data_IF_335801318276
#
_entry.id   IF_335801318276
#
_cell.length_a   1.000
_cell.length_b   1.000
_cell.length_c   1.000
_cell.angle_alpha   90.00
_cell.angle_beta   90.00
_cell.angle_gamma   90.00
#
_symmetry.space_group_name_H-M   'P 1'
#
loop_
_entity.id
_entity.type
_entity.pdbx_description
1 polymer ?
#
# COMPACT_ATOMS: atom_id res chain seq x y z
N UNK A 1 15.42 1.15 -20.85
CA UNK A 1 15.94 -0.49 -21.70
C UNK A 1 16.05 -1.33 -20.16
N UNK A 2 15.50 -2.26 -19.98
CA UNK A 2 15.19 -2.92 -18.83
C UNK A 2 16.79 -3.54 -18.82
N UNK A 3 17.60 -3.49 -17.52
CA UNK A 3 18.30 -4.50 -17.05
C UNK A 3 18.81 -5.54 -16.74
N UNK A 4 19.60 -6.48 -17.32
CA UNK A 4 19.55 -8.00 -17.31
C UNK A 4 19.51 -8.75 -15.95
N UNK A 5 19.72 -8.17 -14.58
CA UNK A 5 19.60 -8.02 -13.26
C UNK A 5 18.19 -8.30 -13.14
N UNK A 6 17.98 -7.00 -12.83
CA UNK A 6 16.35 -6.55 -12.83
C UNK A 6 15.44 -8.11 -13.26
N UNK A 7 15.39 -8.37 -14.24
CA UNK A 7 14.79 -9.45 -15.11
C UNK A 7 15.09 -10.48 -14.35
N UNK A 8 15.80 -10.79 -13.92
CA UNK A 8 16.58 -12.17 -13.77
C UNK A 8 15.83 -12.24 -11.52
N UNK A 9 16.13 -11.36 -11.09
CA UNK A 9 15.60 -10.86 -9.85
C UNK A 9 14.02 -11.10 -9.78
N UNK A 10 13.36 -10.33 -10.58
CA UNK A 10 12.06 -10.45 -10.83
C UNK A 10 11.37 -11.27 -11.46
N UNK A 11 12.42 -12.68 -12.30
CA UNK A 11 11.80 -13.72 -12.68
C UNK A 11 11.88 -14.22 -11.10
N UNK A 12 12.80 -14.27 -10.14
CA UNK A 12 12.97 -15.03 -9.35
C UNK A 12 11.78 -14.84 -8.50
N UNK A 13 11.24 -13.85 -8.41
CA UNK A 13 9.79 -13.33 -7.61
C UNK A 13 8.52 -13.59 -8.30
N UNK A 14 8.24 -14.03 -9.52
CA UNK A 14 7.42 -14.54 -9.83
C UNK A 14 7.29 -15.95 -10.10
N UNK A 15 8.69 -16.49 -10.11
CA UNK A 15 8.37 -17.78 -9.57
C UNK A 15 7.95 -18.38 -8.35
N UNK A 16 7.87 -17.59 -7.41
CA UNK A 16 7.35 -17.65 -5.96
C UNK A 16 6.22 -17.19 -5.85
N UNK A 17 6.15 -16.20 -7.16
CA UNK A 17 4.14 -15.89 -7.29
C UNK A 17 3.26 -17.17 -7.42
N UNK A 18 4.20 -18.37 -8.15
CA UNK A 18 3.75 -19.74 -8.69
C UNK A 18 3.28 -19.67 -10.23
N UNK A 19 4.43 -18.23 -11.08
CA UNK A 19 4.11 -18.53 -12.37
C UNK A 19 4.79 -19.83 -12.66
N UNK A 20 3.92 -20.62 -13.58
CA UNK A 20 4.20 -21.76 -14.42
C UNK A 20 4.39 -21.68 -15.91
N UNK A 21 5.07 -22.53 -16.50
CA UNK A 21 5.28 -22.47 -17.48
C UNK A 21 4.22 -22.97 -18.87
N UNK A 22 3.89 -22.34 -19.71
CA UNK A 22 2.68 -22.28 -20.65
C UNK A 22 1.38 -21.52 -20.24
N UNK A 23 2.07 -20.61 -18.69
CA UNK A 23 0.80 -19.91 -17.69
C UNK A 23 0.62 -18.38 -18.64
N UNK A 24 -1.00 -18.26 -19.03
CA UNK A 24 -1.22 -17.33 -19.42
C UNK A 24 -1.16 -15.46 -18.59
N UNK A 25 -0.52 -14.99 -18.90
CA UNK A 25 0.14 -13.86 -18.18
C UNK A 25 -0.08 -12.54 -18.77
N UNK A 26 -0.74 -11.32 -18.23
CA UNK A 26 -1.15 -10.30 -18.77
C UNK A 26 -0.37 -9.42 -17.79
N UNK A 27 0.80 -8.31 -18.33
CA UNK A 27 1.51 -7.04 -18.29
C UNK A 27 0.36 -6.04 -18.45
N UNK A 28 -0.51 -5.51 -17.58
CA UNK A 28 -1.31 -4.34 -17.76
C UNK A 28 -0.24 -3.11 -17.20
N UNK A 29 -0.55 -2.22 -18.48
CA UNK A 29 0.51 -0.95 -18.37
C UNK A 29 -0.65 0.01 -18.43
N UNK A 30 -0.06 1.15 -18.40
CA UNK A 30 -1.09 2.56 -19.01
C UNK A 30 0.26 3.30 -19.67
N UNK A 31 -0.68 3.96 -20.52
CA UNK A 31 0.36 4.93 -21.88
C UNK A 31 1.81 5.85 -20.95
N UNK A 32 1.57 6.22 -19.87
CA UNK A 32 2.17 6.75 -18.91
C UNK A 32 2.81 5.68 -18.01
N UNK A 33 2.97 4.86 -17.77
CA UNK A 33 3.56 3.79 -17.24
C UNK A 33 5.36 3.98 -17.58
N UNK A 34 5.88 3.23 -16.46
CA UNK A 34 7.22 3.43 -16.98
C UNK A 34 7.49 2.18 -17.83
N UNK A 35 8.47 2.45 -19.04
CA UNK A 35 8.75 1.45 -19.90
C UNK A 35 9.86 0.57 -19.21
N UNK A 36 10.70 0.75 -18.61
CA UNK A 36 11.47 -0.50 -17.88
C UNK A 36 11.21 -1.19 -16.79
N UNK A 37 10.04 -0.80 -16.19
CA UNK A 37 9.63 -1.65 -15.78
C UNK A 37 8.21 -2.55 -16.19
N UNK A 38 8.00 -1.78 -17.79
CA UNK A 38 6.99 -2.72 -18.23
C UNK A 38 7.53 -4.20 -19.01
N UNK A 39 8.62 -3.36 -19.48
CA UNK A 39 9.69 -4.07 -20.39
C UNK A 39 10.16 -5.09 -19.09
N UNK A 40 11.30 -4.82 -17.83
CA UNK A 40 11.38 -6.03 -16.82
C UNK A 40 10.31 -7.05 -16.89
N UNK A 41 9.17 -6.61 -16.17
CA UNK A 41 7.93 -7.33 -16.17
C UNK A 41 7.69 -8.43 -17.09
N UNK A 42 7.77 -8.05 -18.32
CA UNK A 42 7.48 -9.00 -19.44
C UNK A 42 8.34 -9.66 -19.75
N UNK A 43 9.87 -9.44 -19.74
CA UNK A 43 10.92 -10.61 -19.93
C UNK A 43 11.16 -11.56 -18.82
N UNK A 44 10.35 -11.00 -17.90
CA UNK A 44 10.90 -12.04 -16.56
C UNK A 44 9.51 -13.14 -16.52
N UNK A 45 8.45 -12.60 -16.81
CA UNK A 45 7.45 -13.32 -17.30
C UNK A 45 7.78 -14.52 -18.16
N UNK A 46 8.49 -13.82 -19.76
CA UNK A 46 8.77 -14.83 -21.05
C UNK A 46 9.26 -16.02 -20.63
N UNK A 47 10.96 -15.30 -19.64
CA UNK A 47 12.12 -16.24 -19.02
C UNK A 47 11.34 -17.63 -18.31
N UNK A 48 10.58 -17.48 -17.57
CA UNK A 48 10.06 -18.55 -16.81
C UNK A 48 9.19 -19.19 -17.91
N UNK A 49 9.24 -19.26 -19.32
CA UNK A 49 8.24 -19.66 -20.29
C UNK A 49 6.59 -19.37 -19.78
N UNK A 50 6.15 -18.38 -19.82
CA UNK A 50 4.96 -17.49 -19.53
C UNK A 50 4.26 -17.45 -20.92
N UNK A 51 3.23 -17.48 -21.04
CA UNK A 51 2.21 -16.62 -22.29
C UNK A 51 2.03 -15.80 -22.27
N UNK A 52 3.15 -14.71 -22.37
CA UNK A 52 2.75 -13.23 -22.04
C UNK A 52 1.85 -11.93 -23.16
N UNK A 53 1.21 -11.64 -22.34
CA UNK A 53 0.57 -10.57 -23.40
C UNK A 53 0.46 -9.07 -22.59
N UNK A 54 0.58 -8.06 -23.09
CA UNK A 54 0.92 -6.77 -23.01
C UNK A 54 -0.47 -6.13 -23.52
N UNK A 55 -1.10 -5.36 -22.17
CA UNK A 55 -2.52 -4.78 -22.44
C UNK A 55 -1.98 -3.69 -22.11
N UNK A 56 -2.11 -2.36 -22.70
CA UNK A 56 -1.65 -0.90 -22.56
C UNK A 56 -2.78 -0.11 -22.83
N UNK A 57 -3.43 0.17 -22.06
CA UNK A 57 -4.38 1.24 -21.81
C UNK A 57 -4.05 2.84 -21.82
N UNK A 58 -4.95 3.52 -22.01
CA UNK A 58 -4.96 5.00 -22.03
C UNK A 58 -4.72 5.66 -20.37
N UNK A 59 -3.81 6.22 -20.18
CA UNK A 59 -3.63 6.93 -19.12
C UNK A 59 -4.78 7.78 -18.31
N UNK A 60 -5.79 7.59 -17.58
CA UNK A 60 -6.45 8.58 -17.45
C UNK A 60 -6.20 9.80 -17.60
N UNK A 61 -7.41 10.84 -17.70
CA UNK A 61 -6.97 12.35 -17.58
C UNK A 61 -7.16 12.79 -16.26
N UNK A 62 -5.95 13.68 -15.39
CA UNK A 62 -6.23 13.64 -14.22
C UNK A 62 -7.23 15.21 -13.88
N UNK A 63 -8.76 14.34 -13.52
CA UNK A 63 -9.63 15.29 -13.07
C UNK A 63 -10.06 15.58 -11.61
N UNK A 64 -9.24 15.04 -10.52
CA UNK A 64 -9.06 15.05 -9.14
C UNK A 64 -9.17 16.52 -8.64
N UNK A 65 -9.45 16.49 -7.90
CA UNK A 65 -10.16 17.79 -7.68
C UNK A 65 -8.39 18.46 -6.88
N UNK A 66 -7.08 17.60 -6.66
CA UNK A 66 -5.83 17.93 -6.43
C UNK A 66 -5.54 16.77 -7.46
N UNK A 67 -4.22 17.43 -8.49
CA UNK A 67 -3.71 16.83 -9.67
C UNK A 67 -2.24 15.76 -9.17
N UNK A 68 -2.88 14.97 -8.24
CA UNK A 68 -2.05 13.87 -7.09
C UNK A 68 -2.24 12.31 -7.94
N UNK A 69 -1.84 11.37 -8.50
CA UNK A 69 -1.61 10.42 -8.80
C UNK A 69 -0.27 9.00 -8.14
N UNK A 70 -1.63 8.98 -6.71
CA UNK A 70 -0.48 8.32 -5.38
C UNK A 70 -1.85 7.78 -4.39
N UNK A 71 -2.99 7.04 -5.39
CA UNK A 71 -4.14 6.73 -4.28
C UNK A 71 -4.00 5.25 -4.41
N UNK A 72 -3.18 4.35 -5.10
CA UNK A 72 -4.17 3.02 -5.30
C UNK A 72 -5.19 2.83 -6.18
N UNK A 73 -5.80 3.83 -6.18
CA UNK A 73 -7.05 3.23 -7.34
C UNK A 73 -6.99 3.72 -8.67
N UNK A 74 -5.95 3.18 -9.40
CA UNK A 74 -6.79 3.38 -11.16
C UNK A 74 -7.61 3.49 -11.31
N UNK A 75 -8.20 4.36 -12.61
CA UNK A 75 -9.55 4.58 -13.00
C UNK A 75 -9.12 4.46 -14.55
N UNK A 76 -7.74 3.43 -14.84
CA UNK A 76 -7.61 3.12 -16.09
C UNK A 76 -8.55 1.88 -16.78
N UNK A 77 -8.99 1.27 -16.03
CA UNK A 77 -10.04 0.21 -16.63
C UNK A 77 -11.78 0.58 -16.52
N UNK A 78 -11.98 1.86 -16.06
CA UNK A 78 -13.57 1.87 -15.85
C UNK A 78 -13.81 2.00 -17.33
N UNK A 79 -15.11 1.58 -17.11
CA UNK A 79 -15.82 1.92 -18.79
C UNK A 79 -15.07 0.77 -20.40
N UNK A 80 -14.44 -0.15 -19.80
CA UNK A 80 -13.64 -0.49 -20.48
C UNK A 80 -14.27 -2.63 -20.50
N UNK A 81 -15.31 -3.11 -20.39
CA UNK A 81 -15.28 -4.15 -20.25
C UNK A 81 -14.93 -5.42 -20.95
N UNK A 82 -13.87 -4.99 -21.79
CA UNK A 82 -13.37 -5.71 -22.68
C UNK A 82 -11.97 -6.04 -22.01
N UNK A 83 -11.57 -5.30 -21.40
CA UNK A 83 -10.01 -4.91 -20.58
C UNK A 83 -10.44 -5.86 -19.84
N UNK A 84 -11.65 -5.55 -18.83
CA UNK A 84 -11.86 -6.32 -17.38
C UNK A 84 -12.02 -7.74 -18.00
N UNK A 85 -12.72 -8.18 -19.19
CA UNK A 85 -13.01 -9.54 -19.30
C UNK A 85 -11.27 -10.34 -19.62
N UNK A 86 -10.56 -9.92 -19.88
CA UNK A 86 -9.29 -9.95 -20.57
C UNK A 86 -8.44 -10.27 -19.32
N UNK A 87 -8.21 -9.37 -18.23
CA UNK A 87 -7.90 -9.36 -17.03
C UNK A 87 -8.36 -10.69 -16.11
N UNK A 88 -9.68 -10.73 -15.91
CA UNK A 88 -10.00 -11.36 -15.44
C UNK A 88 -10.09 -13.10 -15.60
N UNK A 89 -9.36 -13.54 -16.61
CA UNK A 89 -9.17 -14.93 -17.83
C UNK A 89 -7.82 -15.06 -17.55
N UNK A 90 -7.22 -14.37 -17.07
CA UNK A 90 -5.42 -14.12 -16.87
C UNK A 90 -5.43 -15.20 -15.74
N UNK A 91 -3.99 -16.08 -15.93
CA UNK A 91 -3.77 -16.67 -14.94
C UNK A 91 -2.90 -15.76 -14.06
N UNK A 92 -2.14 -14.92 -14.49
CA UNK A 92 -1.64 -14.01 -13.80
C UNK A 92 -1.30 -12.25 -14.13
N UNK A 93 -2.09 -11.62 -13.71
CA UNK A 93 -1.89 -10.50 -13.92
C UNK A 93 -0.31 -9.00 -13.23
N UNK A 94 0.36 -8.96 -14.51
CA UNK A 94 1.15 -8.17 -13.57
C UNK A 94 0.75 -6.37 -13.56
N UNK A 95 0.24 -5.65 -12.87
CA UNK A 95 -0.28 -4.56 -12.54
C UNK A 95 0.79 -3.86 -12.70
N UNK A 96 1.38 -2.79 -13.58
CA UNK A 96 2.38 -1.71 -13.45
C UNK A 96 1.42 -0.30 -14.48
N UNK A 97 0.43 -0.22 -13.56
CA UNK A 97 0.05 1.34 -13.71
C UNK A 97 0.24 2.18 -12.95
N UNK A 98 0.18 3.36 -12.98
CA UNK A 98 0.56 4.54 -12.72
C UNK A 98 0.05 4.43 -11.19
N UNK A 99 -1.39 4.22 -10.79
CA UNK A 99 -1.21 4.02 -9.39
C UNK A 99 -2.14 3.34 -8.62
N UNK A 100 -1.63 1.73 -9.66
CA UNK A 100 -1.93 0.13 -9.09
C UNK A 100 -3.34 0.18 -9.14
N UNK A 101 -3.78 -0.69 -9.36
CA UNK A 101 -5.74 -1.61 -8.43
C UNK A 101 -5.95 -1.63 -7.35
N UNK A 102 -5.33 -1.58 -6.27
CA UNK A 102 -5.61 -1.71 -4.98
C UNK A 102 -6.88 -1.57 -4.49
N UNK A 103 -7.45 -0.49 -4.68
CA UNK A 103 -8.51 0.23 -4.45
C UNK A 103 -9.28 0.38 -5.83
N UNK A 104 -9.31 -0.09 -6.85
CA UNK A 104 -9.66 0.34 -7.96
C UNK A 104 -11.31 -1.17 -7.87
N UNK A 105 -12.52 -0.54 -8.13
CA UNK A 105 -13.47 -1.34 -8.10
C UNK A 105 -13.73 -2.70 -8.92
N UNK A 106 -12.84 -2.22 -9.84
CA UNK A 106 -12.88 -3.33 -11.16
C UNK A 106 -11.97 -4.30 -10.52
N UNK A 107 -10.74 -4.24 -9.84
CA UNK A 107 -10.08 -5.33 -8.82
C UNK A 107 -11.14 -6.80 -8.68
N UNK A 108 -12.14 -6.30 -7.77
CA UNK A 108 -13.15 -7.19 -7.65
C UNK A 108 -13.52 -8.57 -8.51
N UNK A 109 -13.59 -7.76 -9.84
CA UNK A 109 -13.92 -8.65 -11.32
C UNK A 109 -12.98 -9.54 -11.20
N UNK A 110 -11.93 -8.68 -11.38
CA UNK A 110 -10.51 -9.84 -11.69
C UNK A 110 -10.47 -10.78 -11.15
N UNK A 111 -10.18 -10.36 -9.41
CA UNK A 111 -10.26 -11.29 -8.40
C UNK A 111 -11.25 -13.14 -8.52
N UNK A 112 -12.28 -12.25 -8.55
CA UNK A 112 -13.48 -13.57 -8.89
C UNK A 112 -13.46 -14.38 -9.92
N UNK A 113 -12.51 -13.60 -11.34
CA UNK A 113 -12.73 -14.59 -12.23
C UNK A 113 -11.30 -15.45 -11.90
N UNK A 114 -10.71 -15.50 -11.12
CA UNK A 114 -9.73 -16.26 -11.06
C UNK A 114 -8.25 -15.54 -10.70
N UNK A 115 -8.05 -15.02 -11.59
CA UNK A 115 -7.09 -14.20 -11.83
C UNK A 115 -6.01 -13.69 -10.67
N UNK A 116 -4.72 -14.33 -10.44
CA UNK A 116 -4.09 -13.27 -10.03
C UNK A 116 -3.38 -12.15 -9.91
N UNK A 117 -3.04 -11.26 -9.06
CA UNK A 117 -2.65 -10.28 -9.55
C UNK A 117 -1.16 -10.06 -8.32
N UNK A 118 -0.64 -9.59 -9.02
CA UNK A 118 0.51 -9.15 -8.42
C UNK A 118 1.12 -7.65 -8.59
N UNK A 119 0.63 -6.58 -7.58
CA UNK A 119 0.90 -5.07 -8.13
C UNK A 119 2.00 -4.58 -7.38
N UNK A 120 2.88 -3.81 -8.79
CA UNK A 120 3.89 -3.39 -8.67
C UNK A 120 4.01 -1.53 -8.89
N UNK A 121 2.77 -1.61 -9.62
CA UNK A 121 2.56 -0.10 -9.99
C UNK A 121 3.45 0.73 -10.78
N UNK A 122 3.85 1.67 -10.59
CA UNK A 122 4.95 2.35 -11.51
C UNK A 122 6.37 2.53 -10.54
N UNK A 123 6.72 1.59 -9.86
CA UNK A 123 7.86 1.93 -8.65
C UNK A 123 9.17 1.56 -9.84
N UNK A 124 10.18 2.10 -9.79
CA UNK A 124 11.79 2.22 -10.12
C UNK A 124 12.65 1.02 -10.14
N UNK A 125 12.46 -0.14 -10.92
CA UNK A 125 12.84 -1.46 -11.46
C UNK A 125 14.34 -1.77 -10.64
N UNK A 126 15.11 -0.88 -10.15
CA UNK A 126 16.42 -0.79 -9.45
C UNK A 126 16.02 -0.81 -8.13
N UNK A 127 14.73 -0.75 -7.49
CA UNK A 127 14.33 -1.12 -6.38
C UNK A 127 13.92 -2.90 -5.82
N UNK A 128 14.06 -3.44 -7.25
CA UNK A 128 14.40 -4.92 -7.02
C UNK A 128 15.70 -5.78 -6.45
N UNK A 129 16.35 -4.81 -7.03
CA UNK A 129 18.03 -5.00 -6.24
C UNK A 129 17.75 -5.30 -4.61
N UNK A 130 17.48 -4.67 -3.94
CA UNK A 130 17.12 -4.32 -2.56
C UNK A 130 16.41 -5.50 -1.82
N UNK A 131 14.76 -5.80 -2.29
CA UNK A 131 13.86 -6.39 -2.05
C UNK A 131 13.81 -7.45 -2.84
N UNK A 132 15.38 -8.02 -2.34
CA UNK A 132 15.28 -9.84 -2.71
C UNK A 132 14.51 -10.77 -1.91
N UNK A 133 13.96 -11.91 -2.34
CA UNK A 133 13.02 -12.77 -1.73
C UNK A 133 13.82 -13.20 -0.19
N UNK A 134 12.64 -12.73 0.71
CA UNK A 134 13.17 -13.57 1.78
C UNK A 134 11.82 -14.15 2.73
N UNK A 135 12.40 -15.39 2.78
CA UNK A 135 11.45 -16.81 3.45
C UNK A 135 10.81 -16.13 4.76
N UNK A 136 12.15 -15.37 5.44
CA UNK A 136 11.36 -14.76 7.13
C UNK A 136 10.21 -13.90 7.01
N UNK A 137 10.60 -13.39 5.91
CA UNK A 137 9.88 -12.09 6.10
C UNK A 137 8.35 -12.71 5.07
N UNK A 138 7.54 -13.23 5.30
CA UNK A 138 6.40 -14.54 4.71
C UNK A 138 6.01 -14.82 5.63
N UNK A 139 7.35 -15.47 7.27
CA UNK A 139 6.32 -16.04 8.24
C UNK A 139 6.40 -15.08 8.99
N UNK A 140 7.32 -13.92 9.17
CA UNK A 140 6.82 -12.62 10.04
C UNK A 140 5.60 -11.40 9.88
N UNK A 141 5.54 -11.49 8.50
CA UNK A 141 3.87 -11.39 8.32
C UNK A 141 2.58 -12.34 8.17
N UNK A 142 3.11 -13.47 8.10
CA UNK A 142 1.79 -14.24 8.85
C UNK A 142 1.59 -14.12 10.19
N UNK A 143 2.81 -14.29 10.83
CA UNK A 143 2.77 -14.01 12.71
C UNK A 143 2.26 -13.03 13.04
N UNK A 144 2.55 -11.89 12.60
CA UNK A 144 1.93 -10.57 12.92
C UNK A 144 0.77 -10.29 12.33
N UNK A 145 0.09 -11.00 11.26
CA UNK A 145 -0.93 -10.62 10.72
C UNK A 145 -2.02 -11.59 11.97
N UNK A 146 -1.56 -13.05 12.09
CA UNK A 146 -2.54 -13.82 13.22
C UNK A 146 -2.55 -12.94 14.18
N UNK A 147 -1.78 -12.42 15.00
CA UNK A 147 -2.11 -11.32 15.95
C UNK A 147 -2.58 -10.33 15.83
N UNK A 148 -2.92 -9.64 14.65
CA UNK A 148 -3.54 -8.73 14.71
C UNK A 148 -4.92 -9.21 14.12
N UNK A 149 -5.41 -9.89 13.85
CA UNK A 149 -6.43 -10.61 13.53
C UNK A 149 -7.44 -11.20 14.99
N UNK A 150 -6.56 -11.64 16.00
CA UNK A 150 -6.81 -11.87 17.17
C UNK A 150 -7.01 -10.75 18.37
N UNK A 151 -6.54 -9.68 17.71
CA UNK A 151 -6.34 -8.49 19.12
C UNK A 151 -7.75 -7.42 18.91
N UNK A 152 -8.30 -7.32 20.05
CA UNK A 152 -9.31 -6.13 20.31
C UNK A 152 -9.21 -4.97 20.43
N UNK A 153 -7.65 -4.20 20.68
CA UNK A 153 -7.37 -3.09 21.11
C UNK A 153 -6.01 -3.02 20.39
N UNK A 154 -5.58 -2.27 18.95
CA UNK A 154 -4.58 -1.15 18.88
C UNK A 154 -4.47 -0.02 19.82
N UNK A 155 -3.22 0.40 20.16
CA UNK A 155 -3.00 1.65 20.26
C UNK A 155 -1.54 2.04 20.38
N UNK A 156 -1.67 3.16 19.73
CA UNK A 156 -0.55 3.73 19.32
C UNK A 156 -0.45 4.90 19.92
N UNK A 157 1.32 5.11 20.27
CA UNK A 157 1.84 6.27 20.92
C UNK A 157 3.73 6.26 20.14
N UNK A 158 3.76 7.79 20.51
CA UNK A 158 5.14 8.34 20.12
C UNK A 158 5.33 9.62 21.01
N UNK A 159 6.80 9.72 20.73
CA UNK A 159 6.96 10.87 21.84
C UNK A 159 6.89 12.32 21.09
N UNK A 160 6.39 12.23 20.20
CA UNK A 160 6.06 13.63 19.32
C UNK A 160 4.43 13.69 19.75
N UNK A 161 3.96 12.87 20.68
CA UNK A 161 2.26 13.06 21.40
C UNK A 161 1.20 12.23 20.50
N UNK A 162 1.25 11.44 19.89
CA UNK A 162 0.60 10.59 19.33
C UNK A 162 0.13 9.77 20.26
N UNK A 163 -1.18 9.99 20.16
CA UNK A 163 -1.55 8.30 21.34
C UNK A 163 -3.62 8.44 20.42
N UNK A 164 -3.61 7.01 19.94
CA UNK A 164 -4.46 6.85 19.10
C UNK A 164 -4.50 5.28 19.45
N UNK A 165 -6.19 5.56 19.74
CA UNK A 165 -7.14 3.85 19.82
C UNK A 165 -7.63 3.46 18.39
N UNK A 166 -7.78 2.62 18.47
CA UNK A 166 -8.32 1.68 17.39
C UNK A 166 -8.89 0.00 17.86
N UNK A 167 -10.32 0.20 17.66
CA UNK A 167 -10.62 -0.82 18.21
C UNK A 167 -10.71 -1.72 17.27
N UNK A 168 -10.59 -3.23 17.16
CA UNK A 168 -10.48 -4.40 16.19
C UNK A 168 -11.40 -4.98 16.25
N UNK A 169 -12.62 -4.74 16.91
CA UNK A 169 -13.48 -5.76 16.70
C UNK A 169 -14.78 -5.66 15.54
N UNK A 170 -15.04 -6.31 14.48
CA UNK A 170 -15.27 -5.99 13.22
C UNK A 170 -14.43 -5.35 12.36
N UNK A 171 -13.41 -5.31 12.45
CA UNK A 171 -12.07 -5.47 11.37
C UNK A 171 -11.55 -6.34 10.79
N UNK A 172 -11.48 -5.70 9.53
CA UNK A 172 -11.08 -6.90 8.25
C UNK A 172 -9.72 -6.51 8.48
N UNK A 173 -8.39 -7.70 8.48
CA UNK A 173 -7.54 -7.65 8.59
C UNK A 173 -6.76 -8.03 7.26
N UNK A 174 -5.19 -7.94 7.26
CA UNK A 174 -4.61 -8.11 5.81
C UNK A 174 -3.45 -8.37 6.16
N UNK A 175 -2.42 -9.39 5.62
CA UNK A 175 -1.27 -9.28 5.70
C UNK A 175 -0.60 -9.58 4.53
N UNK A 176 0.51 -8.41 4.07
CA UNK A 176 1.29 -8.30 2.38
C UNK A 176 2.77 -9.27 2.48
N UNK A 177 2.89 -10.44 1.58
CA UNK A 177 3.88 -10.96 2.06
C UNK A 177 4.86 -10.54 0.63
N UNK A 178 4.05 -9.59 -0.49
CA UNK A 178 4.55 -9.46 -1.60
C UNK A 178 4.59 -10.71 -2.64
N UNK A 179 3.79 -11.62 -2.31
CA UNK A 179 3.91 -12.81 -3.02
C UNK A 179 2.42 -13.35 -3.64
N UNK A 180 1.65 -13.81 -4.80
CA UNK A 180 0.48 -14.17 -4.70
C UNK A 180 0.58 -15.55 -4.08
N UNK A 181 -0.92 -15.65 -3.64
CA UNK A 181 -1.36 -17.31 -2.76
C UNK A 181 -2.31 -17.92 -3.44
N UNK A 182 -2.74 -18.09 -4.86
CA UNK A 182 -3.53 -18.90 -5.58
C UNK A 182 -4.60 -18.12 -6.34
N UNK A 183 -5.55 -18.97 -6.62
CA UNK A 183 -6.26 -18.18 -7.65
C UNK A 183 -7.23 -17.24 -6.64
N UNK A 184 -7.60 -15.83 -7.38
CA UNK A 184 -8.74 -14.98 -7.11
C UNK A 184 -7.44 -13.87 -5.75
N UNK A 185 -5.81 -14.16 -5.48
CA UNK A 185 -5.35 -13.00 -4.69
C UNK A 185 -4.58 -12.21 -5.92
N UNK A 186 -4.55 -11.30 -4.36
CA UNK A 186 -3.34 -10.25 -4.64
C UNK A 186 -2.54 -9.89 -3.60
N UNK A 187 -1.40 -9.50 -4.68
CA UNK A 187 -0.35 -9.35 -3.35
C UNK A 187 0.58 -8.24 -4.02
N UNK A 188 1.16 -7.20 -3.23
CA UNK A 188 1.78 -5.74 -3.31
C UNK A 188 3.20 -6.32 -2.96
N UNK A 189 4.07 -5.86 -4.11
CA UNK A 189 5.16 -5.70 -3.90
C UNK A 189 5.75 -4.75 -3.52
N UNK A 190 6.77 -4.86 -2.40
CA UNK A 190 7.56 -6.23 -2.30
C UNK A 190 7.37 -6.64 -0.62
N UNK A 191 6.03 -6.11 -0.45
CA UNK A 191 5.51 -6.54 0.81
C UNK A 191 5.98 -6.41 1.71
N UNK A 192 5.74 -7.31 3.45
CA UNK A 192 6.10 -6.91 4.39
C UNK A 192 5.34 -5.41 5.07
N UNK A 193 3.66 -6.13 5.06
CA UNK A 193 2.86 -4.66 5.84
C UNK A 193 1.86 -6.22 6.39
N UNK A 194 1.34 -5.38 7.52
CA UNK A 194 0.27 -6.09 7.89
C UNK A 194 -0.75 -4.60 8.13
N UNK A 195 -2.15 -4.58 7.97
CA UNK A 195 -3.58 -3.69 7.95
C UNK A 195 -4.30 -4.04 9.04
N UNK A 196 -4.77 -3.46 9.33
CA UNK A 196 -5.90 -3.46 9.72
C UNK A 196 -7.08 -2.26 9.32
N UNK A 197 -8.66 -2.78 8.78
CA UNK A 197 -9.74 -1.96 8.09
C UNK A 197 -10.40 -1.49 8.95
N UNK A 198 -10.44 -0.81 10.19
CA UNK A 198 -11.67 -0.49 11.21
C UNK A 198 -13.07 -0.94 10.96
N UNK A 199 -14.10 -1.20 11.80
CA UNK A 199 -15.55 -0.76 11.47
C UNK A 199 -15.89 0.44 11.48
N UNK A 200 -16.64 0.68 11.42
CA UNK A 200 -16.88 2.45 11.76
C UNK A 200 -17.53 2.66 13.63
N UNK A 201 -17.27 3.79 13.79
CA UNK A 201 -16.63 4.29 14.80
C UNK A 201 -15.85 4.10 16.11
N UNK A 202 -14.78 3.37 15.40
CA UNK A 202 -14.05 2.27 16.15
C UNK A 202 -12.23 3.48 16.51
N UNK A 203 -12.21 4.29 15.73
CA UNK A 203 -11.01 5.21 15.95
C UNK A 203 -10.88 6.68 16.57
N UNK A 204 -10.35 6.52 17.40
CA UNK A 204 -10.36 7.97 18.05
C UNK A 204 -8.64 8.06 18.93
N UNK A 205 -8.29 9.54 19.46
CA UNK A 205 -6.88 10.25 19.85
C UNK A 205 -6.39 11.26 18.55
N UNK A 206 -5.16 10.98 19.23
CA UNK A 206 -4.23 12.01 18.31
C UNK A 206 -3.43 11.41 17.36
N UNK A 207 -2.86 11.68 16.27
CA UNK A 207 -1.88 11.19 15.34
C UNK A 207 -1.24 12.67 14.96
N UNK A 208 0.13 12.30 15.57
CA UNK A 208 1.39 13.77 15.24
C UNK A 208 2.38 13.17 14.45
N UNK A 209 2.02 13.95 13.60
CA UNK A 209 3.15 13.72 12.39
C UNK A 209 4.78 14.56 12.57
N UNK A 210 5.81 13.65 13.01
CA UNK A 210 6.67 14.47 13.56
C UNK A 210 7.50 14.85 12.15
N UNK A 211 8.33 15.55 12.00
CA UNK A 211 9.94 15.78 11.04
C UNK A 211 10.21 14.79 10.85
N UNK A 212 10.57 14.98 9.56
CA UNK A 212 11.13 13.39 9.45
C UNK A 212 9.87 12.22 8.82
N UNK A 213 8.76 12.26 9.22
CA UNK A 213 7.69 11.05 9.04
C UNK A 213 7.36 11.41 7.51
N UNK A 214 6.19 10.66 7.10
CA UNK A 214 6.34 11.17 5.37
C UNK A 214 4.81 11.01 4.94
N UNK A 215 4.36 12.45 4.34
CA UNK A 215 3.30 12.02 3.70
C UNK A 215 3.48 11.81 2.06
N UNK A 216 2.96 10.55 2.09
CA UNK A 216 3.28 9.63 1.07
C UNK A 216 2.27 10.34 -0.32
N UNK A 217 1.27 10.47 0.10
CA UNK A 217 0.46 11.13 -1.21
C UNK A 217 1.00 12.43 -2.02
N UNK A 218 1.67 13.36 -1.33
CA UNK A 218 2.54 14.14 -2.13
C UNK A 218 4.33 13.44 -1.77
N UNK A 219 4.37 12.99 -1.67
CA UNK A 219 5.96 12.26 -1.73
C UNK A 219 6.83 13.17 -1.34
N UNK A 220 6.73 13.85 0.40
CA UNK A 220 7.55 14.56 0.89
C UNK A 220 7.93 13.80 2.07
N UNK A 221 8.98 13.93 3.18
CA UNK A 221 9.00 14.05 4.61
C UNK A 221 8.75 15.58 5.05
N UNK A 222 8.26 15.24 6.23
CA UNK A 222 7.67 16.37 6.94
C UNK A 222 8.76 17.09 7.36
N UNK A 223 8.53 18.33 7.40
CA UNK A 223 9.27 19.48 7.95
C UNK A 223 8.87 20.20 9.19
N UNK A 224 7.80 20.20 9.45
CA UNK A 224 7.20 20.62 10.45
C UNK A 224 6.10 20.04 11.29
N UNK A 225 6.26 19.75 12.41
CA UNK A 225 4.96 18.81 12.80
C UNK A 225 3.95 18.94 12.47
N UNK A 226 3.12 18.02 12.30
CA UNK A 226 1.08 18.43 12.23
C UNK A 226 0.66 17.16 12.94
N UNK A 227 -0.24 17.89 13.82
CA UNK A 227 -1.32 17.45 14.83
C UNK A 227 -2.65 17.27 14.38
N UNK A 228 -3.13 15.77 13.83
CA UNK A 228 -4.68 15.29 13.98
C UNK A 228 -4.86 14.80 14.78
N UNK A 229 -6.61 15.96 14.95
CA UNK A 229 -7.32 14.77 16.05
C UNK A 229 -8.51 14.40 15.39
N UNK A 230 -8.67 13.29 16.13
CA UNK A 230 -9.86 12.12 15.19
C UNK A 230 -10.38 11.82 16.19
N UNK A 231 -11.69 12.15 16.01
CA UNK A 231 -13.27 11.84 16.64
C UNK A 231 -13.86 10.60 15.82
N UNK A 232 -14.26 9.51 16.06
CA UNK A 232 -15.72 9.33 15.54
C UNK A 232 -15.02 8.52 14.10
N UNK A 233 -13.85 7.91 14.21
CA UNK A 233 -13.11 8.11 12.84
C UNK A 233 -12.44 9.02 12.01
N UNK A 234 -13.25 10.29 12.43
CA UNK A 234 -12.36 11.59 11.20
C UNK A 234 -11.81 12.62 12.03
N UNK A 235 -10.51 12.83 11.08
CA UNK A 235 -10.15 13.62 11.24
C UNK A 235 -10.95 14.89 11.56
N UNK A 236 -11.12 15.68 12.86
CA UNK A 236 -11.73 16.47 13.20
C UNK A 236 -11.20 18.42 13.05
N UNK A 237 -9.68 18.11 13.51
CA UNK A 237 -8.79 18.94 13.53
C UNK A 237 -7.54 18.95 12.72
N UNK A 238 -6.89 20.20 12.36
CA UNK A 238 -5.70 19.89 11.78
C UNK A 238 -4.98 21.39 12.30
N UNK A 239 -4.59 20.47 13.24
CA UNK A 239 -2.95 21.56 13.73
C UNK A 239 -1.59 21.72 13.26
N UNK A 240 -1.10 23.01 13.15
CA UNK A 240 0.22 22.88 12.56
C UNK A 240 0.32 24.18 11.35
N UNK A 241 1.65 24.81 11.35
CA UNK A 241 1.74 25.25 10.56
C UNK A 241 2.70 25.29 9.01
N UNK A 242 2.09 26.01 8.42
CA UNK A 242 3.59 25.98 7.07
C UNK A 242 2.69 25.06 5.97
N UNK A 243 3.90 24.47 4.98
CA UNK A 243 3.67 24.25 3.68
C UNK A 243 2.54 22.61 4.38
N UNK A 244 3.16 21.84 5.31
CA UNK A 244 2.72 20.61 5.45
C UNK A 244 1.11 20.53 6.19
N UNK A 245 0.57 21.99 6.68
CA UNK A 245 -0.23 21.40 7.46
C UNK A 245 -1.39 21.98 6.20
N UNK A 246 -1.01 23.00 5.38
CA UNK A 246 -1.70 23.51 4.28
C UNK A 246 -1.63 22.12 3.34
N UNK A 247 -1.12 21.56 2.88
CA UNK A 247 -1.18 20.33 1.91
C UNK A 247 -2.32 19.28 2.63
N UNK A 248 -2.36 19.47 3.56
CA UNK A 248 -3.31 18.50 4.51
C UNK A 248 -4.67 19.28 4.32
N UNK A 249 -4.94 19.95 4.64
CA UNK A 249 -6.14 21.22 4.84
C UNK A 249 -6.88 21.43 3.30
N UNK A 250 -5.71 21.50 2.75
CA UNK A 250 -6.20 21.61 0.69
C UNK A 250 -6.77 20.43 0.35
N UNK A 251 -6.51 19.09 0.48
CA UNK A 251 -6.26 18.39 -0.32
C UNK A 251 -7.69 17.57 0.25
N UNK A 252 -7.70 17.68 1.78
CA UNK A 252 -9.37 16.57 2.00
C UNK A 252 -10.39 17.65 1.67
N UNK A 253 -9.73 19.00 2.00
CA UNK A 253 -11.25 20.02 1.81
C UNK A 253 -11.72 19.97 0.05
N UNK A 254 -10.47 19.70 -0.53
CA UNK A 254 -10.96 20.16 -1.86
C UNK A 254 -11.64 18.75 -2.21
N UNK A 255 -11.52 17.44 -1.74
CA UNK A 255 -12.31 15.85 -1.75
C UNK A 255 -13.30 16.28 -1.18
N UNK A 256 -13.57 16.69 0.58
CA UNK A 256 -15.02 17.00 0.45
C UNK A 256 -15.89 18.06 -0.05
N UNK A 257 -15.16 18.32 -1.04
CA UNK A 257 -15.96 19.67 -1.39
C UNK A 257 -16.74 18.93 -2.80
N UNK A 258 -16.15 18.36 -3.63
CA UNK A 258 -16.69 17.48 -4.95
C UNK A 258 -17.67 16.47 -4.44
N UNK A 259 -17.02 15.56 -3.54
CA UNK A 259 -17.96 14.07 -3.28
C UNK A 259 -19.26 14.62 -2.81
N UNK A 260 -18.95 16.16 -1.30
CA UNK A 260 -20.45 16.47 -0.67
C UNK A 260 -20.10 15.79 0.79
N UNK A 261 -18.94 14.49 1.09
CA UNK A 261 -18.85 14.28 2.46
C UNK A 261 -17.79 14.56 2.90
N UNK A 262 -17.47 13.85 3.79
CA UNK A 262 -16.06 13.61 4.80
C UNK A 262 -15.55 12.15 4.68
N UNK A 263 -15.60 11.67 3.59
CA UNK A 263 -15.19 10.11 3.62
C UNK A 263 -13.61 10.40 3.62
N UNK A 264 -13.03 11.54 3.00
CA UNK A 264 -11.24 11.49 2.62
C UNK A 264 -10.83 11.56 4.06
N UNK A 265 -11.77 12.10 4.94
CA UNK A 265 -11.41 12.71 6.61
C UNK A 265 -11.42 11.58 7.43
N UNK A 266 -12.04 10.19 6.65
CA UNK A 266 -12.01 9.00 7.60
C UNK A 266 -10.92 8.75 7.96
N UNK A 267 -10.51 7.64 9.35
CA UNK A 267 -9.61 6.76 8.66
C UNK A 267 -9.63 5.46 7.79
N UNK A 268 -8.98 5.47 6.81
CA UNK A 268 -8.97 4.19 6.05
C UNK A 268 -8.75 2.83 6.47
N UNK A 269 -7.02 2.68 6.53
CA UNK A 269 -6.49 1.67 7.56
C UNK A 269 -5.46 2.39 8.75
N UNK A 270 -4.44 1.02 9.27
CA UNK A 270 -3.70 1.64 10.03
C UNK A 270 -2.71 -0.02 10.15
N UNK A 271 -1.96 -0.34 9.96
CA UNK A 271 -0.81 -0.68 10.21
C UNK A 271 0.91 -0.86 10.43
N UNK A 272 1.43 -2.01 10.12
CA UNK A 272 3.04 -1.67 10.35
C UNK A 272 3.63 -2.32 9.19
N UNK A 273 5.04 -1.31 9.22
CA UNK A 273 5.68 -2.11 8.08
C UNK A 273 6.28 -3.36 9.12
N UNK A 274 7.35 -4.52 8.23
CA UNK A 274 8.03 -5.47 8.21
C UNK A 274 9.44 -5.71 7.61
N UNK A 275 9.49 -5.01 6.76
CA UNK A 275 10.85 -5.24 5.89
C UNK A 275 11.85 -4.93 5.77
N UNK A 276 12.99 -5.33 6.85
CA UNK A 276 14.34 -4.74 6.52
C UNK A 276 15.05 -4.16 5.83
N UNK A 277 14.41 -4.81 4.44
CA UNK A 277 15.47 -4.42 3.56
C UNK A 277 14.39 -3.14 2.61
N UNK A 278 13.44 -2.39 3.67
CA UNK A 278 13.18 -0.92 2.62
C UNK A 278 13.81 0.18 3.72
N UNK A 279 14.16 1.18 3.02
CA UNK A 279 14.75 2.59 3.16
C UNK A 279 13.86 3.74 3.25
N UNK A 280 14.18 4.44 4.49
CA UNK A 280 13.28 5.59 4.86
C UNK A 280 13.41 6.84 4.08
N UNK A 281 15.06 6.53 3.87
CA UNK A 281 15.58 7.75 3.50
C UNK A 281 15.32 7.76 1.10
N UNK A 282 14.37 6.60 0.88
CA UNK A 282 14.55 6.28 -0.72
C UNK A 282 13.45 7.47 -1.27
N UNK A 283 12.82 8.00 -0.41
CA UNK A 283 12.34 9.25 -1.68
C UNK A 283 12.88 10.42 -1.90
N UNK A 284 14.47 10.40 -1.36
CA UNK A 284 15.51 11.22 -2.23
C UNK A 284 16.48 10.63 -3.38
N UNK A 285 15.97 9.25 -3.16
CA UNK A 285 16.29 8.11 -4.67
C UNK A 285 16.75 8.60 -5.98
N UNK A 286 15.06 8.59 -5.56
CA UNK A 286 14.39 8.61 -7.37
C UNK A 286 13.00 9.74 -7.62
N UNK A 287 13.42 10.37 -8.51
CA UNK A 287 12.30 11.16 -8.97
C UNK A 287 10.67 10.82 -8.43
N UNK A 288 9.88 11.85 -7.57
CA UNK A 288 8.46 11.92 -7.71
C UNK A 288 7.59 10.56 -8.22
N UNK A 289 7.96 11.25 -9.53
CA UNK A 289 7.09 10.04 -10.63
C UNK A 289 7.81 8.52 -10.94
N UNK A 290 8.75 7.92 -10.13
CA UNK A 290 9.63 6.77 -9.96
C UNK A 290 9.09 6.11 -9.02
N UNK A 291 8.32 6.80 -7.69
CA UNK A 291 7.75 6.38 -6.47
C UNK A 291 6.93 6.12 -6.63
N UNK A 292 5.83 4.97 -6.20
CA UNK A 292 4.92 4.34 -5.95
C UNK A 292 4.78 4.12 -4.21
N UNK A 293 5.34 4.11 -3.29
CA UNK A 293 5.49 4.37 -2.08
C UNK A 293 5.47 3.27 -0.79
N UNK A 294 5.29 2.22 -1.65
CA UNK A 294 5.67 0.71 -1.06
C UNK A 294 6.51 0.47 -0.31
N UNK A 295 7.69 0.95 -0.20
CA UNK A 295 8.74 0.70 0.42
C UNK A 295 8.48 1.41 2.01
N UNK A 296 8.29 3.04 1.72
CA UNK A 296 8.06 3.62 3.30
C UNK A 296 7.06 2.60 4.09
N UNK A 297 5.35 2.51 3.32
CA UNK A 297 4.85 1.71 3.83
C UNK A 297 5.04 0.11 4.96
N UNK A 298 6.13 -0.60 3.98
CA UNK A 298 6.74 -1.80 4.35
C UNK A 298 8.01 -1.67 5.37
N UNK A 299 8.28 -0.66 5.68
CA UNK A 299 9.52 -0.09 6.40
C UNK A 299 9.41 -0.72 7.96
N UNK A 300 10.42 -1.54 7.95
CA UNK A 300 10.17 -2.59 9.24
C UNK A 300 9.61 -1.46 10.85
N UNK A 301 9.17 -1.46 11.35
CA UNK A 301 8.48 -0.96 12.51
C UNK A 301 8.05 1.08 12.10
N UNK A 302 7.88 0.92 10.99
CA UNK A 302 7.00 2.44 10.58
C UNK A 302 5.35 1.67 10.91
N UNK A 303 4.97 2.74 11.84
CA UNK A 303 3.41 2.58 11.95
C UNK A 303 3.03 3.27 10.69
N UNK A 304 1.54 3.07 9.75
CA UNK A 304 0.89 3.42 8.71
C UNK A 304 -0.54 3.93 9.32
N UNK A 305 -0.49 4.97 9.08
CA UNK A 305 -2.29 5.86 9.38
C UNK A 305 -2.68 5.86 8.36
N UNK A 306 -3.33 6.01 7.60
CA UNK A 306 -4.37 5.99 5.95
C UNK A 306 -5.83 6.94 6.79
N UNK A 307 -5.71 7.93 5.90
CA UNK A 307 -7.45 8.15 5.68
C UNK A 307 -7.97 7.63 4.09
N UNK A 308 -9.65 7.67 3.75
CA UNK A 308 -9.96 7.58 2.94
C UNK A 308 -10.72 6.61 2.63
N UNK A 309 -10.72 5.94 1.45
CA UNK A 309 -11.94 4.87 1.28
C UNK A 309 -11.80 3.64 2.62
N UNK A 310 -13.34 3.13 3.18
CA UNK A 310 -12.39 1.74 4.09
C UNK A 310 -14.05 0.87 3.42
N UNK A 311 -14.12 0.31 2.87
CA UNK A 311 -15.29 -0.60 2.55
C UNK A 311 -15.55 -1.16 3.18
N UNK A 312 -15.40 -1.97 4.50
CA UNK A 312 -15.99 -2.13 5.71
C UNK A 312 -16.40 -1.25 6.56
N UNK A 313 -16.05 0.12 6.36
CA UNK A 313 -16.77 1.26 7.00
C UNK A 313 -18.05 1.41 6.11
N UNK A 314 -18.33 0.93 4.52
CA UNK A 314 -19.20 1.68 3.68
C UNK A 314 -18.25 3.05 3.24
N UNK A 315 -17.30 3.43 3.47
CA UNK A 315 -16.84 4.31 2.89
C UNK A 315 -16.72 4.77 1.56
N UNK A 316 -16.20 5.56 0.74
CA UNK A 316 -16.19 5.48 -0.98
C UNK A 316 -15.51 6.95 -1.08
N UNK A 317 -14.26 7.20 -1.68
CA UNK A 317 -13.44 8.29 -1.47
C UNK A 317 -12.30 8.25 -2.79
N UNK A 318 -11.78 9.38 -3.34
CA UNK A 318 -10.96 9.20 -4.40
C UNK A 318 -9.73 9.67 -3.25
N UNK A 319 -9.61 10.51 -2.28
CA UNK A 319 -9.21 11.13 -1.28
C UNK A 319 -8.81 10.40 -0.54
N UNK A 320 -6.84 10.54 -0.34
CA UNK A 320 -6.49 9.04 0.49
C UNK A 320 -4.90 9.52 0.74
N UNK A 321 -5.01 9.50 1.79
CA UNK A 321 -3.33 9.89 2.30
C UNK A 321 -2.74 8.72 3.04
N UNK A 322 -1.62 8.54 2.82
CA UNK A 322 -0.75 7.06 3.73
C UNK A 322 -0.12 7.95 4.26
N UNK A 323 0.28 7.61 5.56
CA UNK A 323 1.56 8.57 6.72
C UNK A 323 2.15 7.85 7.27
N UNK A 324 2.96 6.99 6.77
CA UNK A 324 4.22 6.27 7.41
C UNK A 324 4.91 7.05 8.78
N UNK A 325 4.99 6.14 10.15
CA UNK A 325 5.69 7.16 10.90
C UNK A 325 6.69 6.26 11.10
N UNK A 326 7.74 7.19 11.92
CA UNK A 326 8.93 5.88 11.93
C UNK A 326 9.33 5.97 13.08
N UNK A 327 8.49 6.75 14.61
CA UNK A 327 9.09 6.31 15.82
C UNK A 327 8.11 5.95 16.46
N UNK A 328 7.08 5.61 16.26
CA UNK A 328 5.36 5.29 17.07
C UNK A 328 6.09 3.78 17.70
N UNK A 329 5.41 3.67 19.26
CA UNK A 329 5.08 2.68 19.50
C UNK A 329 3.82 2.00 19.54
N UNK A 330 3.37 0.29 18.88
CA UNK A 330 2.72 -0.02 18.71
C UNK A 330 2.05 -1.34 19.49
N UNK A 331 1.04 -0.92 20.23
CA UNK A 331 0.61 -2.07 21.08
C UNK A 331 -0.34 -2.91 20.74
N UNK A 332 -1.05 -4.38 20.87
CA UNK A 332 -1.91 -5.18 20.94
C UNK A 332 -2.14 -5.53 22.04
N UNK A 333 -3.77 -5.38 22.61
CA UNK A 333 -4.15 -5.50 24.12
C UNK A 333 -2.68 -5.28 25.06
N UNK A 334 -2.50 -4.50 24.99
CA UNK A 334 -1.41 -3.62 25.78
C UNK A 334 0.38 -4.41 25.36
N UNK A 335 0.30 -5.37 24.19
CA UNK A 335 1.68 -5.84 24.36
C UNK A 335 2.33 -5.34 22.94
N UNK A 336 3.54 -5.18 23.40
CA UNK A 336 4.26 -3.59 22.01
C UNK A 336 4.32 -5.29 20.65
N UNK A 337 4.53 -4.36 19.96
CA UNK A 337 4.67 -5.39 19.09
C UNK A 337 6.02 -4.50 17.55
N UNK A 338 5.67 -2.71 17.73
CA UNK A 338 6.37 -2.17 17.66
C UNK A 338 6.92 -1.22 18.87
N UNK A 339 8.16 -1.48 19.79
CA UNK A 339 8.67 -0.47 20.26
C UNK A 339 9.24 1.05 19.66
N UNK A 340 9.24 2.31 19.77
CA UNK A 340 9.58 3.33 19.50
C UNK A 340 10.22 3.34 17.76
N UNK A 341 9.72 2.54 16.74
CA UNK A 341 9.70 2.12 15.39
C UNK A 341 10.85 1.15 15.25
N UNK A 342 10.83 0.14 16.54
CA UNK A 342 11.54 -1.06 16.23
C UNK A 342 10.44 -2.12 16.61
N UNK A 343 11.10 -3.00 15.57
CA UNK A 343 10.34 -4.29 15.78
C UNK A 343 10.44 -5.67 17.06
N UNK A 344 9.86 -5.71 17.73
CA UNK A 344 9.75 -6.05 19.18
C UNK A 344 9.98 -7.26 18.77
N UNK A 345 10.87 -8.40 18.83
CA UNK A 345 11.14 -10.02 18.71
C UNK A 345 10.19 -10.37 19.64
N UNK A 346 9.48 -11.47 19.74
CA UNK A 346 8.34 -11.86 20.01
C UNK A 346 9.31 -13.19 20.60
N UNK A 347 9.75 -13.28 21.83
CA UNK A 347 10.27 -14.26 22.84
C UNK A 347 9.88 -15.84 22.27
N UNK A 348 8.21 -15.92 22.03
CA UNK A 348 7.84 -17.13 21.89
C UNK A 348 7.76 -17.65 20.61
N UNK A 349 8.62 -16.89 19.76
CA UNK A 349 8.84 -17.18 18.22
C UNK A 349 9.89 -18.11 17.79
N UNK A 350 10.44 -18.73 18.96
CA UNK A 350 11.64 -19.87 18.66
C UNK A 350 11.42 -20.92 19.35
N UNK A 351 9.60 -21.51 18.86
CA UNK A 351 9.43 -22.86 19.55
C UNK A 351 7.89 -22.80 18.30
N UNK A 352 8.88 -23.58 17.62
CA UNK A 352 7.47 -24.68 16.97
C UNK A 352 8.44 -24.67 15.52
#
# INVERSE_FOLDING_TARGET
>A
MAEWRWIRIFADHLERCGLGAGEVVVVLSESSSRPELVETARLAAEMLGGRVFDLVVPTPVNDQPVAIRSTGASRALQGNPAVLAALATAGLVLDCTVEGLLHAPELRTILRGGARVLMISNEHPESFERFRFSPDLGMRVAQAHRRLARAGCMRVTSAAGTDLTVRLAGAVTAGSTGVTSGAGSIAHWPGGLVLAFPAPGTVEGTVVLAPGDINLTFKRYMERPVTLTIADDHITEIAGDGVDADLFRSYLSAFAQVEGDRSAYACSHVGWGLNEHARWDYLELYDKGAINGTEARAFAGSFLYSTGANEVAGRFTAGHFDLPMRSCTVTLDGREVVEAGQLVVDPDSEIS
#
